data_IF_250502756659
#
_entry.id   IF_250502756659
#
_cell.length_a   1.000
_cell.length_b   1.000
_cell.length_c   1.000
_cell.angle_alpha   90.00
_cell.angle_beta   90.00
_cell.angle_gamma   90.00
#
_symmetry.space_group_name_H-M   'P 1'
#
loop_
_entity.id
_entity.type
_entity.pdbx_description
1 polymer ?
#
# COMPACT_ATOMS: atom_id res chain seq x y z
N UNK A 1 11.75 -15.69 -21.36
CA UNK A 1 12.32 -16.63 -19.85
C UNK A 1 13.52 -15.00 -19.18
N UNK A 2 13.29 -14.50 -17.91
CA UNK A 2 13.59 -13.46 -17.55
C UNK A 2 15.26 -13.90 -17.01
N UNK A 3 16.59 -14.08 -17.02
CA UNK A 3 17.27 -13.56 -16.07
C UNK A 3 18.48 -13.32 -15.98
N UNK A 4 18.74 -12.55 -15.19
CA UNK A 4 19.54 -11.35 -14.17
C UNK A 4 19.22 -10.41 -15.34
N UNK A 5 18.33 -9.35 -15.46
CA UNK A 5 18.21 -8.65 -16.58
C UNK A 5 18.19 -9.17 -17.88
N UNK A 6 18.72 -10.03 -18.14
CA UNK A 6 18.85 -10.56 -19.93
C UNK A 6 16.87 -11.50 -20.25
N UNK A 7 16.78 -10.54 -21.24
CA UNK A 7 15.31 -11.51 -21.62
C UNK A 7 15.51 -12.80 -22.53
N UNK A 8 15.31 -14.11 -22.26
CA UNK A 8 15.64 -15.05 -23.60
C UNK A 8 14.48 -15.11 -24.47
N UNK A 9 14.36 -14.77 -25.37
CA UNK A 9 13.15 -14.62 -25.81
C UNK A 9 13.26 -15.95 -26.90
N UNK A 10 12.17 -16.38 -27.26
CA UNK A 10 12.17 -17.67 -27.78
C UNK A 10 11.03 -17.71 -28.67
N UNK A 11 11.38 -18.00 -30.28
CA UNK A 11 10.27 -18.51 -31.00
C UNK A 11 9.69 -19.79 -30.88
N UNK A 12 8.38 -19.73 -30.43
CA UNK A 12 7.49 -21.30 -30.60
C UNK A 12 6.96 -22.36 -31.43
N UNK A 13 7.40 -22.93 -31.96
CA UNK A 13 6.80 -23.87 -33.23
C UNK A 13 6.51 -25.04 -32.03
N UNK A 14 5.03 -25.58 -32.08
CA UNK A 14 4.24 -26.43 -31.11
C UNK A 14 5.13 -27.92 -32.12
N UNK A 15 4.93 -28.70 -30.75
CA UNK A 15 5.06 -30.23 -31.62
C UNK A 15 4.04 -31.17 -30.32
N UNK A 16 3.86 -32.18 -29.76
CA UNK A 16 2.67 -33.08 -29.61
C UNK A 16 3.47 -32.73 -28.01
N UNK A 17 4.12 -33.70 -27.72
CA UNK A 17 5.12 -33.68 -26.22
C UNK A 17 6.08 -32.50 -26.18
N UNK A 18 6.89 -31.74 -26.93
CA UNK A 18 7.77 -31.01 -26.92
C UNK A 18 7.63 -29.07 -28.20
N UNK A 19 8.02 -28.73 -27.68
CA UNK A 19 7.83 -27.37 -28.02
C UNK A 19 9.24 -26.67 -28.89
N UNK A 20 9.61 -26.83 -30.13
CA UNK A 20 10.94 -26.57 -30.79
C UNK A 20 10.99 -24.76 -30.55
N UNK A 21 12.08 -24.08 -30.01
CA UNK A 21 12.43 -22.95 -29.88
C UNK A 21 13.69 -22.65 -30.48
N UNK A 22 13.47 -21.85 -30.90
CA UNK A 22 14.64 -20.82 -31.79
C UNK A 22 15.28 -19.66 -30.53
N UNK A 23 16.15 -19.55 -30.02
CA UNK A 23 16.66 -18.40 -29.60
C UNK A 23 16.71 -16.79 -30.49
N UNK A 24 16.39 -16.26 -29.88
CA UNK A 24 16.56 -14.94 -30.50
C UNK A 24 17.44 -13.76 -29.77
N UNK A 25 17.41 -13.87 -28.47
CA UNK A 25 18.10 -13.25 -27.88
C UNK A 25 18.72 -14.28 -26.68
N UNK A 26 20.08 -14.28 -26.91
CA UNK A 26 21.08 -15.24 -26.15
C UNK A 26 21.44 -14.74 -24.62
N UNK A 27 21.87 -15.70 -23.91
CA UNK A 27 22.48 -15.35 -22.17
C UNK A 27 22.84 -16.46 -21.36
N UNK A 28 23.29 -16.17 -20.59
CA UNK A 28 23.41 -17.14 -19.02
C UNK A 28 22.23 -18.02 -18.83
N UNK A 29 21.58 -19.28 -19.16
CA UNK A 29 20.23 -19.79 -18.03
C UNK A 29 20.91 -20.70 -17.59
N UNK A 30 20.22 -19.91 -15.79
CA UNK A 30 20.40 -20.49 -14.97
C UNK A 30 19.88 -22.06 -14.04
N UNK A 31 19.89 -22.66 -13.73
CA UNK A 31 18.72 -23.62 -12.83
C UNK A 31 17.32 -23.30 -12.22
N UNK A 32 16.05 -23.33 -12.85
CA UNK A 32 15.03 -23.13 -11.98
C UNK A 32 14.51 -21.95 -12.31
N UNK A 33 15.05 -21.06 -13.54
CA UNK A 33 14.69 -19.98 -13.76
C UNK A 33 12.46 -19.75 -14.06
N UNK A 34 12.37 -18.42 -14.12
CA UNK A 34 11.05 -18.30 -13.90
C UNK A 34 10.61 -18.57 -15.82
N UNK A 35 9.54 -18.89 -16.18
CA UNK A 35 9.42 -19.51 -17.45
C UNK A 35 7.72 -18.37 -17.93
N UNK A 36 8.34 -17.02 -19.16
CA UNK A 36 6.66 -16.41 -18.97
C UNK A 36 6.32 -16.59 -20.34
N UNK A 37 5.18 -16.63 -21.12
CA UNK A 37 4.58 -16.89 -22.01
C UNK A 37 3.56 -15.93 -22.38
N UNK A 38 4.54 -14.75 -23.31
CA UNK A 38 3.62 -13.90 -23.76
C UNK A 38 2.25 -14.02 -24.35
N UNK A 39 1.15 -13.21 -24.11
CA UNK A 39 -0.18 -13.39 -24.39
C UNK A 39 -1.03 -15.12 -24.51
N UNK A 40 -0.53 -15.57 -23.47
CA UNK A 40 -1.43 -16.93 -23.27
C UNK A 40 -1.57 -17.04 -21.54
N UNK A 41 -2.64 -16.69 -21.06
CA UNK A 41 -3.27 -17.47 -19.86
C UNK A 41 -2.59 -18.57 -19.75
N UNK A 42 -1.93 -18.96 -19.26
CA UNK A 42 -1.43 -19.86 -18.08
C UNK A 42 -2.99 -20.46 -17.62
N UNK A 43 -3.30 -21.97 -17.97
CA UNK A 43 -4.42 -22.08 -17.39
C UNK A 43 -4.53 -22.44 -15.53
N UNK A 44 -3.33 -22.28 -15.30
CA UNK A 44 -3.11 -22.84 -13.76
C UNK A 44 -4.04 -21.73 -12.79
N UNK A 45 -4.76 -22.72 -11.42
CA UNK A 45 -4.67 -21.55 -10.12
C UNK A 45 -4.23 -20.51 -10.10
N UNK A 46 -4.93 -19.53 -9.49
CA UNK A 46 -3.81 -18.52 -8.91
C UNK A 46 -3.49 -18.87 -7.26
N UNK A 47 -3.97 -19.57 -6.34
CA UNK A 47 -3.94 -20.23 -5.43
C UNK A 47 -3.49 -21.85 -5.58
N UNK A 48 -2.42 -22.57 -5.34
CA UNK A 48 -2.19 -23.77 -5.73
C UNK A 48 -2.32 -24.44 -4.15
N UNK A 49 -2.10 -25.61 -4.25
CA UNK A 49 -2.14 -26.88 -3.10
C UNK A 49 -0.92 -25.80 -1.52
N UNK A 50 -0.16 -25.51 -2.27
CA UNK A 50 1.06 -25.26 -1.57
C UNK A 50 0.48 -23.76 -0.93
N UNK A 51 0.38 -22.87 -1.42
CA UNK A 51 -0.35 -21.72 -0.86
C UNK A 51 -1.24 -22.11 -0.57
N UNK A 52 -2.32 -22.77 0.07
CA UNK A 52 -3.79 -23.30 1.30
C UNK A 52 -2.51 -23.36 2.02
N UNK A 53 -1.72 -24.20 1.91
CA UNK A 53 -0.71 -24.58 3.26
C UNK A 53 -0.12 -23.34 3.73
N UNK A 54 0.43 -22.88 2.67
CA UNK A 54 0.85 -21.57 3.67
C UNK A 54 -0.05 -20.03 3.72
N UNK A 55 -1.49 -20.39 3.49
CA UNK A 55 -2.51 -19.30 4.08
C UNK A 55 -3.03 -19.83 5.47
N UNK A 56 -3.04 -21.52 5.44
CA UNK A 56 -3.33 -21.81 6.95
C UNK A 56 -2.15 -21.38 7.82
N UNK A 57 -0.73 -21.45 7.80
CA UNK A 57 0.06 -21.15 8.47
C UNK A 57 -0.11 -19.36 8.56
N UNK A 58 -0.07 -18.98 7.98
CA UNK A 58 -0.35 -17.52 8.39
C UNK A 58 -1.86 -16.82 9.04
N UNK A 59 -2.80 -18.08 9.01
CA UNK A 59 -4.27 -17.68 9.88
C UNK A 59 -3.25 -17.91 11.37
N UNK A 60 -2.79 -19.36 11.23
CA UNK A 60 -2.01 -19.47 12.61
C UNK A 60 -1.25 -18.73 13.24
N UNK A 61 -0.43 -18.10 12.46
CA UNK A 61 0.36 -16.76 12.96
C UNK A 61 0.12 -15.10 12.87
N UNK A 62 -1.25 -15.23 12.62
CA UNK A 62 -2.42 -14.20 12.97
C UNK A 62 -1.50 -12.85 11.95
N UNK A 63 -0.89 -12.75 10.61
CA UNK A 63 0.05 -12.26 9.65
C UNK A 63 -1.23 -11.09 9.52
N UNK A 64 -1.11 -10.06 9.30
CA UNK A 64 -1.89 -8.91 9.21
C UNK A 64 -2.16 -8.78 7.79
N UNK A 65 -1.50 -9.22 6.78
CA UNK A 65 -1.45 -9.30 5.22
C UNK A 65 -1.59 -10.40 4.39
N UNK A 66 -2.26 -10.37 3.33
CA UNK A 66 -1.55 -11.73 2.39
C UNK A 66 -1.19 -10.58 1.30
N UNK A 67 -0.34 -11.48 0.07
CA UNK A 67 -0.02 -10.85 -1.06
C UNK A 67 -0.30 -11.80 -1.84
N UNK A 68 -1.64 -12.03 -2.46
CA UNK A 68 -2.14 -12.78 -3.61
C UNK A 68 -1.55 -13.19 -4.77
N UNK A 69 0.03 -13.89 -5.36
CA UNK A 69 0.26 -14.10 -6.86
C UNK A 69 -0.76 -14.27 -7.98
N UNK A 70 -0.33 -14.19 -9.20
CA UNK A 70 -1.32 -14.40 -10.16
C UNK A 70 -2.66 -14.56 -10.74
N UNK A 71 -3.24 -13.21 -9.70
CA UNK A 71 -4.73 -12.87 -9.50
C UNK A 71 -5.29 -12.45 -10.92
N UNK A 72 -6.22 -13.43 -11.58
CA UNK A 72 -6.79 -12.96 -13.25
C UNK A 72 -8.30 -12.42 -13.05
N UNK A 73 -8.74 -12.94 -11.87
CA UNK A 73 -10.47 -12.21 -11.28
C UNK A 73 -10.35 -11.95 -10.13
N UNK A 74 -11.89 -11.62 -10.07
CA UNK A 74 -12.03 -11.37 -8.58
C UNK A 74 -12.63 -12.53 -8.25
N UNK A 75 -12.69 -13.43 -8.57
CA UNK A 75 -13.25 -14.78 -7.81
C UNK A 75 -12.39 -15.44 -6.78
N UNK A 76 -11.22 -15.50 -7.27
CA UNK A 76 -9.53 -15.54 -6.36
C UNK A 76 -9.69 -14.96 -4.78
N UNK A 77 -9.80 -13.76 -5.14
CA UNK A 77 -9.78 -12.96 -4.19
C UNK A 77 -11.31 -13.39 -2.99
N UNK A 78 -12.09 -13.04 -3.45
CA UNK A 78 -13.33 -13.82 -2.80
C UNK A 78 -12.96 -15.38 -1.81
N UNK A 79 -12.65 -16.12 -2.99
CA UNK A 79 -12.40 -17.79 -2.10
C UNK A 79 -11.47 -17.70 -0.77
N UNK A 80 -10.57 -16.61 -1.30
CA UNK A 80 -9.23 -15.95 0.24
C UNK A 80 -10.33 -15.65 1.62
N UNK A 81 -10.91 -14.77 0.86
CA UNK A 81 -11.70 -13.84 1.85
C UNK A 81 -12.77 -14.69 2.73
N UNK A 82 -13.43 -15.64 2.44
CA UNK A 82 -14.38 -16.43 2.35
C UNK A 82 -13.97 -17.43 3.22
N UNK A 83 -12.42 -17.98 2.64
CA UNK A 83 -11.73 -18.84 3.87
C UNK A 83 -11.47 -18.58 5.28
N UNK A 84 -10.84 -16.91 5.27
CA UNK A 84 -10.37 -16.20 5.95
C UNK A 84 -11.60 -16.00 7.15
N UNK A 85 -12.88 -15.61 6.76
CA UNK A 85 -14.14 -15.04 7.61
C UNK A 85 -14.69 -16.32 8.09
N UNK A 86 -14.60 -17.33 7.56
CA UNK A 86 -14.64 -18.90 8.05
C UNK A 86 -13.63 -19.52 9.43
N UNK A 87 -12.51 -19.33 8.76
CA UNK A 87 -11.68 -19.47 9.96
C UNK A 87 -11.46 -18.09 11.21
N UNK A 88 -12.83 -17.39 11.37
CA UNK A 88 -12.77 -16.02 11.68
C UNK A 88 -11.21 -15.15 11.99
N UNK A 89 -10.45 -14.91 10.94
CA UNK A 89 -9.61 -14.39 10.83
C UNK A 89 -9.78 -13.01 9.70
N UNK A 90 -9.60 -12.10 10.69
CA UNK A 90 -9.41 -10.80 10.11
C UNK A 90 -7.83 -10.32 9.11
N UNK A 91 -7.61 -11.02 8.14
CA UNK A 91 -6.24 -10.49 7.41
C UNK A 91 -6.85 -10.11 6.10
N UNK A 92 -5.99 -8.89 5.70
CA UNK A 92 -6.54 -8.03 4.66
C UNK A 92 -6.03 -9.06 3.01
N UNK A 93 -6.25 -9.00 1.95
CA UNK A 93 -6.04 -9.20 1.12
C UNK A 93 -5.24 -8.66 0.04
N UNK A 94 -3.96 -8.59 0.14
CA UNK A 94 -3.59 -7.47 -1.25
C UNK A 94 -3.52 -7.98 -1.96
N UNK A 95 -3.87 -7.80 -3.19
CA UNK A 95 -3.00 -8.22 -5.09
C UNK A 95 -2.33 -7.96 -5.72
N UNK A 96 -1.60 -8.71 -6.50
CA UNK A 96 -0.51 -8.46 -6.91
C UNK A 96 -1.09 -8.40 -8.28
N UNK A 97 -0.73 -7.18 -8.87
CA UNK A 97 -0.70 -6.54 -10.37
C UNK A 97 0.24 -7.04 -11.04
N UNK A 98 0.37 -8.13 -11.34
CA UNK A 98 1.31 -8.83 -12.31
C UNK A 98 1.23 -9.63 -13.44
N UNK A 99 0.04 -9.55 -13.89
CA UNK A 99 -0.07 -10.18 -15.83
C UNK A 99 -0.83 -9.32 -16.31
N UNK A 100 -0.36 -9.96 -17.62
CA UNK A 100 -2.00 -9.11 -18.75
C UNK A 100 -3.40 -9.65 -18.40
N UNK A 101 -3.78 -10.74 -18.18
CA UNK A 101 -4.40 -11.50 -17.40
C UNK A 101 -5.48 -10.75 -16.88
N UNK A 102 -4.51 -9.91 -15.98
CA UNK A 102 -4.98 -9.01 -14.93
C UNK A 102 -5.59 -7.74 -15.07
N UNK A 103 -5.51 -7.01 -16.19
CA UNK A 103 -5.30 -5.39 -17.07
C UNK A 103 -6.97 -5.73 -17.20
N UNK A 104 -7.82 -6.21 -18.00
CA UNK A 104 -8.77 -6.35 -18.52
C UNK A 104 -9.91 -6.47 -17.05
N UNK A 105 -9.47 -7.32 -15.99
CA UNK A 105 -10.44 -7.08 -15.01
C UNK A 105 -9.71 -6.64 -13.71
N UNK A 106 -8.82 -5.27 -13.97
CA UNK A 106 -8.42 -5.13 -12.97
C UNK A 106 -9.39 -3.96 -11.51
N UNK A 107 -10.23 -3.55 -12.31
CA UNK A 107 -11.46 -2.79 -10.96
C UNK A 107 -11.91 -4.11 -10.29
N UNK A 108 -12.39 -5.02 -10.97
CA UNK A 108 -13.02 -5.95 -10.66
C UNK A 108 -12.28 -6.25 -9.40
N UNK A 109 -11.03 -6.59 -9.73
CA UNK A 109 -9.89 -7.28 -8.71
C UNK A 109 -9.53 -6.48 -7.82
N UNK A 110 -9.30 -5.12 -7.98
CA UNK A 110 -8.93 -4.24 -6.50
C UNK A 110 -10.30 -3.96 -5.73
N UNK A 111 -11.41 -4.09 -6.66
CA UNK A 111 -12.81 -3.89 -5.59
C UNK A 111 -12.69 -4.92 -4.84
N UNK A 112 -13.11 -6.45 -5.05
CA UNK A 112 -12.95 -7.49 -4.33
C UNK A 112 -11.81 -7.16 -3.34
N UNK A 113 -10.55 -6.96 -3.46
CA UNK A 113 -8.86 -6.70 -2.46
C UNK A 113 -9.03 -5.89 -0.94
N UNK A 114 -8.59 -5.72 -0.20
CA UNK A 114 -8.33 -4.82 0.33
C UNK A 114 -6.89 -3.78 0.03
N UNK A 115 -6.17 -3.98 -0.81
CA UNK A 115 -5.82 -3.25 -1.65
C UNK A 115 -4.71 -3.94 -2.58
N UNK A 116 -3.81 -3.03 -3.56
CA UNK A 116 -2.45 -3.50 -4.21
C UNK A 116 -1.19 -3.56 -4.45
N UNK A 117 -1.03 -4.24 -4.98
CA UNK A 117 1.08 -4.43 -5.33
C UNK A 117 0.78 -4.32 -6.55
N UNK A 118 1.29 -3.32 -6.81
CA UNK A 118 2.12 -2.78 -9.14
C UNK A 118 3.30 -3.49 -8.71
N UNK A 119 3.61 -5.45 -9.12
CA UNK A 119 4.34 -5.97 -9.10
C UNK A 119 5.44 -5.70 -10.79
N UNK A 120 6.13 -4.93 -10.87
CA UNK A 120 6.81 -4.44 -11.75
C UNK A 120 7.75 -4.96 -13.14
N UNK A 121 8.33 -5.97 -12.05
CA UNK A 121 9.40 -6.78 -12.67
C UNK A 121 8.36 -7.80 -13.33
N UNK A 122 7.49 -8.85 -12.72
CA UNK A 122 6.59 -9.43 -13.27
C UNK A 122 5.87 -8.95 -14.38
N UNK A 123 5.27 -7.67 -14.41
CA UNK A 123 4.29 -6.99 -15.25
C UNK A 123 4.85 -6.94 -16.70
N UNK A 124 6.06 -6.25 -16.27
CA UNK A 124 7.39 -6.07 -17.39
C UNK A 124 8.06 -7.33 -17.95
N UNK A 125 7.62 -8.55 -17.87
CA UNK A 125 8.13 -9.81 -18.64
C UNK A 125 6.87 -10.16 -19.67
N UNK A 126 5.73 -9.67 -18.42
CA UNK A 126 4.21 -10.09 -19.87
C UNK A 126 3.70 -9.43 -20.56
N UNK A 127 4.06 -7.72 -20.27
CA UNK A 127 3.26 -6.86 -21.03
C UNK A 127 4.88 -6.16 -21.83
N UNK A 128 4.76 -5.09 -22.75
CA UNK A 128 5.62 -4.17 -23.39
C UNK A 128 6.11 -3.46 -22.09
N UNK A 129 7.19 -3.36 -22.11
CA UNK A 129 8.46 -2.60 -20.95
C UNK A 129 7.52 -0.71 -20.50
N UNK A 130 7.34 0.19 -22.17
CA UNK A 130 6.86 1.20 -21.92
C UNK A 130 5.25 1.20 -21.20
N UNK A 131 4.35 0.68 -21.08
CA UNK A 131 2.88 0.06 -20.47
C UNK A 131 3.13 -0.32 -19.22
N UNK A 132 4.03 -0.39 -18.55
CA UNK A 132 3.95 -0.71 -17.10
C UNK A 132 3.86 0.71 -16.44
N UNK A 133 4.77 1.67 -16.39
CA UNK A 133 5.09 3.13 -16.20
C UNK A 133 3.12 3.86 -16.24
N UNK A 134 2.64 3.16 -17.42
CA UNK A 134 1.30 3.73 -17.48
C UNK A 134 0.09 3.21 -16.48
N UNK A 135 0.60 1.85 -16.49
CA UNK A 135 -0.29 0.71 -15.55
C UNK A 135 -0.61 1.62 -14.03
N UNK A 136 1.24 1.77 -13.79
CA UNK A 136 1.47 1.60 -12.77
C UNK A 136 0.79 2.65 -12.40
N UNK A 137 0.36 3.79 -12.85
CA UNK A 137 -0.36 4.82 -12.47
C UNK A 137 -1.89 5.10 -12.51
N UNK A 138 -2.53 4.05 -13.15
CA UNK A 138 -3.81 3.52 -13.06
C UNK A 138 -4.06 2.76 -11.90
N UNK A 139 -3.50 2.09 -11.60
CA UNK A 139 -3.47 1.02 -10.73
C UNK A 139 -3.64 1.96 -9.07
N UNK A 140 -2.33 3.28 -9.22
CA UNK A 140 -2.50 3.75 -8.05
C UNK A 140 -3.65 4.74 -8.31
N UNK A 141 -4.22 5.41 -8.78
CA UNK A 141 -5.08 6.41 -8.97
C UNK A 141 -6.57 5.43 -8.82
N UNK A 142 -6.60 4.02 -9.06
CA UNK A 142 -7.63 3.26 -9.06
C UNK A 142 -8.10 3.08 -7.56
N UNK A 143 -6.56 2.71 -6.90
CA UNK A 143 -6.74 2.08 -5.40
C UNK A 143 -7.60 3.43 -4.45
N UNK A 144 -6.79 4.43 -4.81
CA UNK A 144 -6.70 5.56 -3.77
C UNK A 144 -8.13 6.12 -3.99
N UNK A 145 -9.04 6.10 -5.48
CA UNK A 145 -10.27 6.59 -5.35
C UNK A 145 -11.34 5.24 -4.58
N UNK A 146 -10.83 4.29 -4.38
CA UNK A 146 -11.76 2.95 -3.60
C UNK A 146 -10.65 3.19 -2.48
N UNK A 147 -10.03 4.41 -1.95
CA UNK A 147 -9.79 4.11 -0.23
C UNK A 147 -8.64 2.91 -0.29
N UNK A 148 -7.89 2.03 -0.86
CA UNK A 148 -7.36 0.94 -0.89
C UNK A 148 -6.29 1.31 -1.07
N UNK A 149 -4.93 0.68 0.25
CA UNK A 149 -3.70 0.52 0.45
C UNK A 149 -2.96 0.21 -1.14
N UNK A 150 -2.30 0.88 -1.48
CA UNK A 150 -1.39 0.78 -3.14
C UNK A 150 0.25 0.79 -2.60
N UNK A 151 0.76 -0.62 -3.04
CA UNK A 151 2.18 -0.70 -2.27
C UNK A 151 2.93 -0.62 -3.87
N UNK A 152 3.69 0.03 -4.85
CA UNK A 152 4.86 -0.36 -5.56
C UNK A 152 6.00 -0.74 -5.32
N UNK A 153 6.25 -2.20 -6.09
CA UNK A 153 6.96 -3.06 -5.91
C UNK A 153 8.10 -3.26 -6.64
N UNK A 154 9.15 -3.88 -6.75
CA UNK A 154 10.49 -4.38 -7.32
C UNK A 154 11.08 -3.41 -7.95
N UNK A 155 12.67 -3.52 -7.76
CA UNK A 155 13.06 -2.49 -9.47
C UNK A 155 13.48 -1.21 -8.66
N UNK A 156 12.96 -1.04 -6.71
CA UNK A 156 13.21 0.29 -6.52
C UNK A 156 14.72 0.98 -6.47
N UNK A 157 15.50 -0.41 -6.06
CA UNK A 157 16.95 0.09 -5.55
C UNK A 157 17.91 -1.15 -5.74
N UNK A 158 17.58 -1.97 -6.73
CA UNK A 158 18.30 -3.57 -7.64
C UNK A 158 19.60 -3.31 -7.13
N UNK A 159 20.57 -2.19 -8.20
CA UNK A 159 21.34 -1.47 -7.64
C UNK A 159 22.47 -2.09 -6.07
N UNK A 160 21.67 -1.50 -5.26
CA UNK A 160 22.34 -1.88 -4.32
C UNK A 160 22.07 -3.17 -3.06
N UNK A 161 21.35 -4.22 -3.93
CA UNK A 161 22.06 -5.44 -3.37
C UNK A 161 23.85 -5.90 -3.51
N UNK A 162 24.47 -5.21 -4.79
CA UNK A 162 25.78 -5.43 -4.78
C UNK A 162 26.35 -4.21 -4.62
N UNK A 163 25.96 -2.80 -4.70
CA UNK A 163 26.33 -1.68 -4.62
C UNK A 163 26.42 -0.88 -3.17
N UNK A 164 26.74 0.06 -2.63
CA UNK A 164 26.46 1.16 -1.61
C UNK A 164 25.55 2.26 -1.29
N UNK A 165 25.58 2.32 -3.40
CA UNK A 165 25.04 3.50 -3.68
C UNK A 165 24.13 3.64 -5.07
N UNK A 166 23.15 3.80 -4.93
CA UNK A 166 21.88 3.75 -5.96
C UNK A 166 22.17 4.16 -7.41
N UNK A 167 21.95 3.95 -8.63
CA UNK A 167 21.64 4.85 -9.82
C UNK A 167 20.60 5.95 -9.54
N UNK A 168 20.95 6.83 -10.56
CA UNK A 168 20.18 8.43 -10.39
C UNK A 168 18.57 7.58 -10.94
N UNK A 169 18.62 6.40 -12.22
CA UNK A 169 16.99 6.33 -12.56
C UNK A 169 16.27 5.92 -11.28
N UNK A 170 17.16 4.73 -10.62
CA UNK A 170 16.43 4.42 -9.15
C UNK A 170 16.14 5.55 -8.33
N UNK A 171 16.65 6.66 -7.90
CA UNK A 171 16.21 7.51 -7.22
C UNK A 171 15.16 8.38 -8.48
N UNK A 172 15.39 8.22 -9.53
CA UNK A 172 14.00 9.16 -9.78
C UNK A 172 13.09 8.20 -10.06
N UNK A 173 13.06 6.56 -9.77
CA UNK A 173 11.74 6.23 -9.94
C UNK A 173 11.06 5.75 -8.54
N UNK A 174 11.83 5.80 -7.83
CA UNK A 174 11.27 5.76 -5.82
C UNK A 174 10.48 7.75 -6.07
N UNK A 175 10.82 8.65 -6.92
CA UNK A 175 10.42 9.97 -6.68
C UNK A 175 8.84 9.85 -7.89
N UNK A 176 9.03 9.28 -8.73
CA UNK A 176 7.78 9.51 -9.51
C UNK A 176 6.81 8.02 -8.84
N UNK A 177 6.67 7.28 -8.02
CA UNK A 177 5.97 6.49 -7.11
C UNK A 177 5.56 6.96 -6.63
N UNK A 178 6.43 8.37 -5.41
CA UNK A 178 5.31 8.82 -4.26
C UNK A 178 4.93 9.91 -4.95
N UNK A 179 5.33 10.23 -5.87
CA UNK A 179 4.52 11.59 -6.92
C UNK A 179 3.35 10.70 -7.11
N UNK A 180 3.06 9.77 -7.85
CA UNK A 180 1.71 9.29 -8.08
C UNK A 180 1.46 8.56 -6.80
N UNK A 181 1.37 8.80 -5.59
CA UNK A 181 1.00 8.73 -4.34
C UNK A 181 0.74 7.17 -3.89
N UNK A 182 1.51 6.64 -4.48
CA UNK A 182 1.67 5.43 -3.43
C UNK A 182 1.93 5.36 -2.28
N UNK A 183 0.81 4.68 -1.54
CA UNK A 183 0.70 4.10 0.02
C UNK A 183 2.12 4.00 0.36
N UNK A 184 2.84 2.57 -0.19
CA UNK A 184 3.88 2.47 0.25
C UNK A 184 4.67 1.66 -0.75
N UNK A 185 6.20 2.08 -0.26
CA UNK A 185 7.86 1.80 -1.43
C UNK A 185 8.13 0.23 -0.81
N UNK A 186 8.75 -0.89 -2.00
CA UNK A 186 8.77 -1.98 -1.47
C UNK A 186 10.42 -2.21 -1.40
N UNK A 187 10.89 -2.82 -0.81
CA UNK A 187 12.56 -3.56 -0.98
C UNK A 187 12.30 -5.09 -0.81
N UNK A 188 13.01 -5.66 -2.03
CA UNK A 188 13.06 -6.96 -1.91
C UNK A 188 13.98 -7.48 -1.72
N UNK A 189 14.97 -7.88 -3.04
CA UNK A 189 16.69 -8.69 -2.81
C UNK A 189 17.59 -7.72 -1.40
N UNK A 190 17.37 -6.34 -1.90
CA UNK A 190 18.05 -5.10 -1.09
C UNK A 190 18.34 -5.41 0.00
N UNK A 191 17.14 -6.00 0.96
CA UNK A 191 17.19 -6.19 2.45
C UNK A 191 17.05 -7.37 2.83
N UNK A 192 16.76 -7.85 1.89
CA UNK A 192 16.51 -9.61 2.31
C UNK A 192 17.80 -10.39 2.16
N UNK A 193 18.78 -10.03 1.15
CA UNK A 193 20.02 -10.60 0.90
C UNK A 193 21.45 -9.79 0.51
N UNK A 194 20.59 -8.51 0.39
CA UNK A 194 21.68 -7.39 -0.20
C UNK A 194 22.70 -7.24 0.54
N UNK A 195 23.98 -6.85 0.47
CA UNK A 195 24.82 -5.89 1.02
C UNK A 195 24.57 -4.54 1.89
N UNK A 196 23.96 -4.16 1.64
CA UNK A 196 23.47 -3.10 2.02
C UNK A 196 22.55 -2.30 2.74
N UNK A 197 21.86 -3.62 3.47
CA UNK A 197 20.22 -3.57 3.21
C UNK A 197 19.69 -2.07 4.30
N UNK A 198 20.82 -1.60 5.31
CA UNK A 198 20.21 -0.63 5.89
C UNK A 198 20.35 1.03 5.30
N UNK A 199 21.53 0.87 4.42
CA UNK A 199 21.49 1.80 3.73
C UNK A 199 20.78 2.14 2.70
N UNK A 200 20.12 0.56 2.18
CA UNK A 200 18.80 0.45 0.86
C UNK A 200 17.66 1.71 1.22
N UNK A 201 17.27 1.04 3.15
CA UNK A 201 16.07 1.63 3.46
C UNK A 201 16.47 3.03 3.58
N UNK A 202 17.70 3.66 4.61
CA UNK A 202 17.91 5.08 4.43
C UNK A 202 17.46 5.51 3.08
N UNK A 203 18.08 5.26 1.91
CA UNK A 203 18.20 6.09 0.57
C UNK A 203 16.26 6.12 0.15
N UNK A 204 16.05 5.05 0.53
CA UNK A 204 14.39 4.82 -0.32
C UNK A 204 13.50 6.27 1.10
N UNK A 205 13.95 6.04 2.24
CA UNK A 205 13.31 7.17 2.84
C UNK A 205 13.70 8.69 2.97
N UNK A 206 14.88 8.45 2.67
CA UNK A 206 15.44 10.02 1.91
C UNK A 206 14.82 10.58 0.51
N UNK A 207 14.55 9.51 -0.40
CA UNK A 207 14.08 10.22 -1.52
C UNK A 207 12.35 9.91 -1.22
N UNK A 208 11.71 9.66 -0.57
CA UNK A 208 10.49 9.83 0.12
C UNK A 208 10.15 10.88 0.37
N UNK A 209 10.75 11.30 1.87
CA UNK A 209 10.81 12.68 2.26
C UNK A 209 10.98 13.75 1.41
N UNK A 210 12.04 13.57 1.14
CA UNK A 210 12.35 14.85 0.01
C UNK A 210 11.56 15.37 -0.78
N UNK A 211 11.04 13.91 -1.85
CA UNK A 211 9.88 14.14 -2.78
C UNK A 211 8.48 14.59 -2.22
N UNK A 212 8.46 14.58 -0.79
CA UNK A 212 6.85 14.76 -0.45
C UNK A 212 6.53 15.90 -0.25
N UNK A 213 8.03 16.57 0.25
CA UNK A 213 8.18 18.05 0.82
C UNK A 213 8.19 18.94 -0.51
N UNK A 214 8.15 18.20 -1.52
CA UNK A 214 7.95 18.99 -2.92
C UNK A 214 6.48 19.02 -3.80
N UNK A 215 5.81 17.89 -2.92
CA UNK A 215 4.09 18.05 -3.68
C UNK A 215 3.51 19.20 -3.57
N UNK A 216 3.43 19.45 -4.26
CA UNK A 216 2.28 20.68 -4.73
C UNK A 216 0.73 20.15 -3.93
N UNK A 217 -0.44 20.99 -3.04
CA UNK A 217 -1.14 20.55 -2.45
C UNK A 217 -1.85 20.11 -3.94
N UNK A 218 -2.78 19.28 -4.07
CA UNK A 218 -3.88 18.51 -5.03
C UNK A 218 -4.96 19.75 -4.89
N UNK A 219 -5.45 19.69 -6.14
CA UNK A 219 -6.57 20.30 -6.57
C UNK A 219 -7.73 20.50 -5.89
N UNK A 220 -8.62 20.95 -5.38
CA UNK A 220 -9.70 21.06 -4.60
C UNK A 220 -10.97 20.72 -6.17
N UNK A 221 -11.69 19.33 -5.54
CA UNK A 221 -12.76 19.44 -5.87
C UNK A 221 -13.78 20.19 -6.31
N UNK A 222 -14.00 20.33 -7.54
CA UNK A 222 -14.61 21.25 -8.11
C UNK A 222 -15.86 21.65 -7.85
N UNK A 223 -16.57 20.75 -7.40
CA UNK A 223 -18.08 20.35 -6.51
C UNK A 223 -18.15 19.61 -5.41
N UNK A 224 -17.64 19.96 -4.19
CA UNK A 224 -18.16 19.64 -3.14
C UNK A 224 -19.23 19.08 -2.73
N UNK A 225 -20.54 19.73 -3.14
CA UNK A 225 -21.69 18.75 -2.83
C UNK A 225 -22.39 17.89 -3.15
N UNK A 226 -21.54 18.09 -4.47
CA UNK A 226 -22.34 16.71 -5.39
C UNK A 226 -21.08 15.11 -4.55
N UNK A 227 -19.86 15.59 -4.67
CA UNK A 227 -18.96 14.65 -4.23
C UNK A 227 -19.15 14.01 -2.66
N UNK A 228 -19.45 15.21 -2.19
CA UNK A 228 -19.80 14.52 -0.60
C UNK A 228 -21.27 13.84 -0.06
N UNK A 229 -22.20 14.03 -1.06
CA UNK A 229 -23.79 13.44 -1.17
C UNK A 229 -23.64 12.20 0.16
N UNK A 230 -24.17 12.06 0.77
CA UNK A 230 -24.29 11.17 2.11
C UNK A 230 -22.51 10.28 2.84
N UNK A 231 -21.54 11.14 2.36
CA UNK A 231 -20.51 10.94 3.01
C UNK A 231 -20.05 11.78 3.67
N UNK A 232 -20.38 11.67 4.88
CA UNK A 232 -20.14 12.60 5.81
C UNK A 232 -18.72 12.20 6.77
N UNK A 233 -18.36 11.12 6.96
CA UNK A 233 -16.59 10.84 6.91
C UNK A 233 -16.14 11.44 6.31
N UNK A 234 -16.21 11.38 4.77
CA UNK A 234 -15.54 12.31 3.66
C UNK A 234 -15.15 13.51 3.52
N UNK A 235 -16.33 14.03 3.83
CA UNK A 235 -16.44 15.54 3.81
C UNK A 235 -15.49 16.16 5.35
N UNK A 236 -15.55 15.49 6.40
CA UNK A 236 -14.66 15.36 7.87
C UNK A 236 -13.37 15.50 7.44
N UNK A 237 -12.94 13.94 6.99
CA UNK A 237 -11.88 13.91 6.90
C UNK A 237 -11.02 14.91 5.75
N UNK A 238 -11.57 15.33 4.45
CA UNK A 238 -11.66 16.09 3.52
C UNK A 238 -11.16 17.94 4.46
N UNK A 239 -11.75 18.10 5.17
CA UNK A 239 -12.08 19.51 5.78
C UNK A 239 -10.77 19.64 7.16
N UNK A 240 -11.07 18.28 7.63
CA UNK A 240 -9.68 18.06 8.53
C UNK A 240 -8.46 18.35 8.04
N UNK A 241 -8.51 17.63 6.76
CA UNK A 241 -7.15 17.88 5.65
C UNK A 241 -6.90 19.12 5.32
N UNK A 242 -7.81 19.87 4.75
CA UNK A 242 -7.70 21.10 4.32
C UNK A 242 -6.90 22.21 5.48
N UNK A 243 -7.73 21.78 6.47
CA UNK A 243 -7.48 22.61 7.58
C UNK A 243 -5.85 22.65 8.71
N UNK A 244 -5.47 20.81 8.69
CA UNK A 244 -4.10 20.61 8.77
C UNK A 244 -3.53 21.10 7.28
N UNK A 245 -3.56 21.31 6.70
CA UNK A 245 -2.15 21.62 5.71
C UNK A 245 -2.48 23.45 5.44
N UNK A 246 -3.12 23.92 6.00
CA UNK A 246 -3.12 25.57 6.12
C UNK A 246 -2.75 26.20 7.13
N UNK A 247 -2.79 25.52 8.66
CA UNK A 247 -2.78 25.86 9.69
C UNK A 247 -0.94 25.22 9.82
N UNK A 248 -0.60 24.44 9.30
CA UNK A 248 0.45 23.65 9.33
C UNK A 248 0.47 22.52 10.44
N UNK A 249 -0.80 22.14 11.22
CA UNK A 249 -1.29 21.20 12.29
C UNK A 249 -1.06 19.63 11.73
N UNK A 250 -0.23 18.78 12.61
CA UNK A 250 -0.52 17.13 12.85
C UNK A 250 -1.66 16.87 12.68
N UNK A 251 -2.72 15.90 12.67
CA UNK A 251 -3.79 15.25 12.66
C UNK A 251 -3.74 14.41 13.77
N UNK A 252 -4.62 14.49 14.71
CA UNK A 252 -4.97 13.26 15.77
C UNK A 252 -6.19 12.98 15.64
N UNK A 253 -5.84 11.32 15.35
CA UNK A 253 -7.22 10.60 15.32
C UNK A 253 -7.37 9.14 16.07
N UNK A 254 -8.18 8.95 17.06
CA UNK A 254 -8.78 7.59 17.85
C UNK A 254 -9.66 7.23 16.85
N UNK A 255 -8.92 5.89 17.11
CA UNK A 255 -9.81 4.66 15.96
C UNK A 255 -9.77 3.05 16.54
N UNK A 256 -11.04 2.39 16.64
CA UNK A 256 -10.76 1.25 16.62
C UNK A 256 -11.03 0.57 15.84
N UNK A 257 -11.35 0.94 14.50
CA UNK A 257 -10.96 -0.15 12.86
C UNK A 257 -10.04 0.61 11.84
N UNK A 258 -9.63 1.56 12.36
CA UNK A 258 -8.70 2.47 11.24
C UNK A 258 -9.20 2.80 10.43
N UNK A 259 -10.51 3.10 10.21
CA UNK A 259 -11.54 3.64 8.83
C UNK A 259 -11.06 5.22 9.13
N UNK A 260 -11.03 6.18 9.80
CA UNK A 260 -11.13 7.48 9.76
C UNK A 260 -9.58 7.74 9.59
N UNK A 261 -8.61 7.09 9.81
CA UNK A 261 -6.90 7.56 9.91
C UNK A 261 -6.88 7.14 7.83
N UNK A 262 -7.25 5.85 7.69
CA UNK A 262 -7.42 5.49 6.16
C UNK A 262 -7.88 7.12 5.72
N UNK A 263 -8.79 6.96 5.88
CA UNK A 263 -9.83 7.84 5.08
C UNK A 263 -8.71 9.48 5.16
N UNK A 264 -8.44 9.69 6.21
CA UNK A 264 -7.64 11.07 6.47
C UNK A 264 -6.39 10.74 4.88
N UNK A 265 -5.79 9.81 5.71
CA UNK A 265 -4.37 9.01 4.66
C UNK A 265 -4.23 9.56 3.17
N UNK A 266 -5.78 9.23 2.49
CA UNK A 266 -6.26 9.34 1.06
C UNK A 266 -6.42 10.75 0.60
N UNK A 267 -6.50 11.81 1.67
CA UNK A 267 -6.77 12.93 1.61
C UNK A 267 -5.70 13.73 1.36
N UNK A 268 -4.16 12.95 1.68
CA UNK A 268 -3.26 13.40 2.11
C UNK A 268 -2.35 14.37 2.86
N UNK A 269 -2.77 14.62 3.82
CA UNK A 269 -2.64 15.84 4.68
C UNK A 269 -1.34 15.95 4.89
N UNK A 270 -0.24 17.22 4.73
CA UNK A 270 0.60 17.62 5.19
C UNK A 270 1.33 17.13 6.42
N UNK A 271 0.61 17.31 7.14
CA UNK A 271 1.15 16.79 9.10
C UNK A 271 0.76 15.63 8.93
N UNK A 272 1.29 15.17 9.64
CA UNK A 272 1.58 13.41 10.11
C UNK A 272 -0.05 13.42 11.16
N UNK A 273 -0.46 11.66 10.48
CA UNK A 273 -1.69 11.49 10.87
C UNK A 273 -1.00 10.69 12.11
N UNK A 274 -1.36 10.90 13.54
CA UNK A 274 -1.24 10.29 14.95
C UNK A 274 -1.85 9.07 14.67
N UNK A 275 -2.49 8.22 14.65
CA UNK A 275 -3.59 7.20 14.59
C UNK A 275 -3.59 6.39 16.07
N UNK A 276 -4.61 6.95 16.86
CA UNK A 276 -4.31 6.27 18.37
C UNK A 276 -4.86 5.00 18.10
N UNK A 277 -5.05 3.92 18.41
CA UNK A 277 -5.73 2.65 18.83
C UNK A 277 -5.11 2.22 19.92
N UNK A 278 -6.53 1.17 20.47
CA UNK A 278 -6.44 0.37 21.76
C UNK A 278 -6.19 -1.09 21.20
N UNK A 279 -6.00 -1.36 19.82
CA UNK A 279 -5.94 -2.46 19.10
C UNK A 279 -4.61 -2.77 18.12
N UNK A 280 -3.51 -3.54 18.94
CA UNK A 280 -2.79 -3.54 18.18
C UNK A 280 -2.51 -4.39 16.56
N UNK A 281 -3.74 -5.33 16.04
CA UNK A 281 -3.87 -4.96 14.91
C UNK A 281 -3.94 -4.01 13.76
N UNK A 282 -5.33 -3.26 14.29
CA UNK A 282 -4.94 -1.95 13.78
C UNK A 282 -3.77 -1.05 13.89
N UNK A 283 -3.23 -0.99 14.78
CA UNK A 283 -1.93 -0.15 14.79
C UNK A 283 -1.00 -1.24 13.76
N UNK A 284 -0.72 -2.68 13.34
CA UNK A 284 -0.51 -3.07 12.89
C UNK A 284 -0.67 -2.27 11.09
N UNK A 285 -1.63 -2.72 11.08
CA UNK A 285 -2.15 -2.47 8.88
C UNK A 285 -2.40 -0.93 8.65
N UNK A 286 -2.12 -0.26 10.18
CA UNK A 286 -2.52 1.13 9.50
C UNK A 286 -1.21 2.31 9.33
N UNK A 287 0.24 0.87 9.61
CA UNK A 287 1.02 1.48 9.32
C UNK A 287 1.32 1.53 7.49
N UNK A 288 0.70 0.32 7.08
CA UNK A 288 0.48 0.51 5.46
C UNK A 288 0.26 1.53 4.32
N UNK A 289 -0.78 2.39 5.33
CA UNK A 289 -0.92 4.00 4.77
C UNK A 289 -0.06 4.81 5.19
N UNK A 290 -0.48 5.81 3.53
CA UNK A 290 0.79 7.10 3.75
C UNK A 290 0.69 7.98 4.86
N UNK A 291 1.69 8.83 5.24
CA UNK A 291 0.97 9.88 6.20
C UNK A 291 1.14 9.19 7.78
N UNK A 292 0.12 7.78 8.23
CA UNK A 292 0.03 7.74 9.17
C UNK A 292 1.09 6.85 9.80
N UNK A 293 0.90 7.31 11.23
CA UNK A 293 1.97 6.90 12.02
C UNK A 293 0.82 6.23 13.60
N UNK A 294 0.73 5.35 13.44
CA UNK A 294 -0.43 4.65 14.26
C UNK A 294 0.48 3.98 15.59
N UNK A 295 -0.03 4.49 16.66
CA UNK A 295 0.38 4.77 17.69
C UNK A 295 -0.70 3.70 18.71
N UNK A 296 -0.60 2.64 19.49
CA UNK A 296 -1.10 1.98 20.36
C UNK A 296 -1.24 2.55 22.18
N UNK A 297 -2.57 2.65 22.27
CA UNK A 297 -2.83 3.81 23.51
C UNK A 297 -3.93 3.29 24.16
N UNK A 298 -4.41 2.49 25.46
CA UNK A 298 -5.23 2.30 26.08
C UNK A 298 -5.74 3.95 26.00
N UNK A 299 -7.33 3.05 26.49
CA UNK A 299 -8.10 4.58 25.87
C UNK A 299 -9.53 4.08 27.20
N UNK A 300 -9.20 5.46 28.32
CA UNK A 300 -10.33 5.79 29.40
C UNK A 300 -11.38 6.02 28.79
N UNK A 301 -12.32 5.66 29.88
CA UNK A 301 -13.95 5.91 30.05
C UNK A 301 -14.43 7.61 29.61
N UNK A 302 -12.80 8.01 29.82
CA UNK A 302 -13.03 9.47 29.79
C UNK A 302 -12.07 9.98 28.33
N UNK A 303 -12.81 10.99 27.42
CA UNK A 303 -11.98 11.31 25.75
C UNK A 303 -11.09 12.27 26.79
N UNK A 304 -11.18 13.06 27.50
CA UNK A 304 -10.26 14.35 27.93
C UNK A 304 -8.91 13.36 28.64
N UNK A 305 -9.19 13.02 29.22
CA UNK A 305 -7.92 12.01 30.16
C UNK A 305 -7.26 11.02 28.78
N UNK A 306 -7.90 10.34 27.35
CA UNK A 306 -7.27 9.97 26.89
C UNK A 306 -6.58 11.10 25.64
N UNK A 307 -7.45 11.81 25.56
CA UNK A 307 -6.75 13.00 24.59
C UNK A 307 -5.23 13.71 25.34
N UNK A 308 -5.24 13.62 27.00
CA UNK A 308 -4.01 14.34 27.30
C UNK A 308 -3.02 13.23 27.68
N UNK A 309 -3.15 11.99 27.85
CA UNK A 309 -2.22 10.88 27.64
C UNK A 309 -1.69 10.51 26.27
N UNK A 310 -2.45 10.92 25.79
CA UNK A 310 -1.68 11.09 23.97
C UNK A 310 -0.69 12.08 23.70
N UNK A 311 -1.13 13.45 23.71
CA UNK A 311 -0.33 14.92 24.28
C UNK A 311 0.93 14.40 24.82
N UNK A 312 0.94 13.52 25.74
CA UNK A 312 2.07 13.86 26.70
C UNK A 312 3.03 12.13 26.28
N UNK A 313 2.59 11.32 25.85
CA UNK A 313 3.17 10.34 24.25
C UNK A 313 3.90 10.76 23.22
N UNK A 314 3.02 11.61 22.66
CA UNK A 314 3.45 12.05 21.71
C UNK A 314 4.85 13.27 21.88
N UNK A 315 4.53 13.95 23.28
CA UNK A 315 5.70 15.00 23.12
C UNK A 315 6.97 14.53 24.15
N UNK A 316 6.67 13.38 24.92
CA UNK A 316 7.95 12.06 25.68
C UNK A 316 8.82 11.57 24.70
N UNK A 317 7.91 11.20 23.15
CA UNK A 317 8.36 10.44 22.05
C UNK A 317 9.16 11.79 21.09
N UNK A 318 9.36 13.32 21.65
CA UNK A 318 9.41 14.28 20.82
C UNK A 318 8.85 14.48 19.65
N UNK A 319 7.42 14.07 18.73
CA UNK A 319 7.12 13.64 18.01
C UNK A 319 6.22 15.48 17.69
N UNK A 320 6.38 15.67 18.86
CA UNK A 320 4.94 17.52 18.97
C UNK A 320 5.97 17.90 20.37
N UNK A 321 5.51 19.59 20.28
CA UNK A 321 6.41 20.09 21.04
C UNK A 321 5.18 20.43 21.97
N UNK A 322 5.44 21.25 23.04
CA UNK A 322 4.20 22.34 23.98
C UNK A 322 4.06 23.45 23.24
N UNK A 323 3.15 23.89 23.62
CA UNK A 323 2.77 25.16 22.39
C UNK A 323 2.27 25.22 20.59
N UNK A 324 2.75 23.67 20.37
CA UNK A 324 2.31 23.38 19.05
C UNK A 324 0.46 23.34 19.05
N UNK A 325 0.03 23.25 17.77
CA UNK A 325 -1.41 23.04 17.43
C UNK A 325 -1.34 21.70 17.17
N UNK A 326 -2.32 20.41 17.19
CA UNK A 326 -2.76 19.61 16.72
C UNK A 326 -4.25 19.50 16.38
N UNK A 327 -4.64 18.95 15.08
CA UNK A 327 -6.21 18.83 14.80
C UNK A 327 -6.69 17.59 15.41
N UNK A 328 -7.26 17.63 15.94
CA UNK A 328 -8.36 16.25 16.77
C UNK A 328 -9.13 16.59 15.77
N UNK A 329 -9.08 14.84 14.77
CA UNK A 329 -10.47 14.15 14.48
C UNK A 329 -11.35 13.24 14.80
N UNK A 330 -12.41 13.65 15.10
CA UNK A 330 -13.48 12.71 15.57
C UNK A 330 -14.85 12.29 14.50
N UNK A 331 -14.43 11.60 13.86
CA UNK A 331 -15.89 11.17 12.87
C UNK A 331 -16.38 9.82 13.01
N UNK A 332 -17.80 9.20 12.84
CA UNK A 332 -17.84 7.76 12.58
C UNK A 332 -19.30 7.44 13.21
N UNK A 333 -20.16 6.07 13.14
CA UNK A 333 -21.20 5.89 13.60
C UNK A 333 -21.17 5.44 14.72
N UNK A 334 -20.36 4.64 15.80
CA UNK A 334 -19.99 4.07 16.51
C UNK A 334 -18.69 4.83 17.18
N UNK A 335 -18.98 5.84 18.15
CA UNK A 335 -18.19 7.02 18.89
C UNK A 335 -17.64 6.06 19.85
N UNK A 336 -15.90 5.99 20.02
CA UNK A 336 -15.56 5.69 21.29
C UNK A 336 -16.04 5.99 22.83
N UNK A 337 -16.64 7.11 22.99
CA UNK A 337 -16.93 7.61 24.16
C UNK A 337 -18.40 8.06 24.11
N UNK A 338 -19.06 7.85 23.14
CA UNK A 338 -20.78 8.75 22.94
C UNK A 338 -21.58 7.28 22.90
N UNK A 339 -22.97 7.19 22.86
CA UNK A 339 -23.49 6.66 22.51
C UNK A 339 -24.22 7.14 21.24
N UNK A 340 -24.19 8.37 21.16
CA UNK A 340 -24.76 8.62 19.75
C UNK A 340 -23.39 9.21 18.68
N UNK A 341 -23.75 8.88 17.47
CA UNK A 341 -22.72 9.36 16.29
C UNK A 341 -22.71 10.68 16.13
N UNK A 342 -21.32 11.45 16.23
CA UNK A 342 -20.87 12.30 16.24
C UNK A 342 -19.73 12.71 15.55
N UNK A 343 -19.71 14.05 14.94
CA UNK A 343 -18.55 14.48 14.13
C UNK A 343 -18.30 15.36 14.27
N UNK A 344 -16.79 15.53 15.11
CA UNK A 344 -16.21 17.07 15.28
C UNK A 344 -14.77 17.11 14.58
N UNK A 345 -14.49 18.31 14.81
CA UNK A 345 -12.93 19.02 14.02
C UNK A 345 -12.92 19.91 15.31
N UNK A 346 -11.33 19.73 16.33
CA UNK A 346 -10.71 21.07 16.83
C UNK A 346 -9.72 20.65 16.70
N UNK A 347 -9.04 22.53 16.78
CA UNK A 347 -7.55 22.46 16.66
C UNK A 347 -7.65 22.61 18.60
N UNK A 348 -6.16 22.16 18.92
CA UNK A 348 -6.23 22.41 20.42
C UNK A 348 -4.45 22.18 20.36
N UNK A 349 -3.75 23.05 21.56
CA UNK A 349 -2.68 22.92 21.75
C UNK A 349 -2.30 22.24 22.88
N UNK A 350 -0.98 21.70 22.50
CA UNK A 350 0.13 20.26 22.78
C UNK A 350 0.03 21.00 24.38
#
# INVERSE_FOLDING_TARGET
MLANGQEFTFTIRRGVDSVKCEVVDGGELKSRRHLNVRGKSATLPSITDKDWDDIKFGVDNKVDFYAVSFVKDAQVVHELKNYLKSCGADIHVIVKIESADSIPNLHSIITASDGAMVARGDLGAELPIEEVPLLQEEIIRLCRSMGKAVIVATNMLESMIVHPTPTRAEVSDIAIAVREGADAVMLSGETAHGKFPLKAVKVMHTVSLRTEATLSRGPMPVDLGQAFKNHVSEMFAYHATMMSNTLGTSIVVFTRTGFMAVLLSHYRPSGTIFAFTNEKRIQQRLAAYQGVCPIYLEFSDDAEETFADALKLLKDQGMVKEGEEVALVQSGKQPIWRFQSTHNIQVREV
#
